data_IF_429318478520
#
_entry.id   IF_429318478520
#
_cell.length_a   1.000
_cell.length_b   1.000
_cell.length_c   1.000
_cell.angle_alpha   90.00
_cell.angle_beta   90.00
_cell.angle_gamma   90.00
#
_symmetry.space_group_name_H-M   'P 1'
#
loop_
_entity.id
_entity.type
_entity.pdbx_description
1 polymer ?
#
# COMPACT_ATOMS: atom_id res chain seq x y z
N UNK A 1 12.47 19.94 -23.24
CA UNK A 1 11.41 20.40 -22.25
C UNK A 1 11.82 21.04 -20.92
N UNK A 2 12.35 22.50 -21.70
CA UNK A 2 12.79 23.20 -20.60
C UNK A 2 11.36 24.04 -20.34
N UNK A 3 11.53 24.58 -19.02
CA UNK A 3 10.09 25.37 -18.12
C UNK A 3 10.76 26.66 -18.43
N UNK A 4 9.13 27.62 -19.13
CA UNK A 4 9.26 28.77 -19.63
C UNK A 4 9.19 29.41 -18.06
N UNK A 5 10.03 30.39 -18.11
CA UNK A 5 10.03 31.49 -16.60
C UNK A 5 9.65 33.24 -17.12
N UNK A 6 8.36 33.09 -16.26
CA UNK A 6 7.55 34.55 -17.32
C UNK A 6 8.88 35.38 -16.41
N UNK A 7 9.92 35.44 -15.01
CA UNK A 7 10.68 36.12 -14.30
C UNK A 7 11.79 36.66 -15.47
N UNK A 8 11.97 35.67 -15.74
CA UNK A 8 13.26 35.46 -17.07
C UNK A 8 13.03 35.96 -18.36
N UNK A 9 11.75 35.73 -18.85
CA UNK A 9 11.19 36.19 -20.20
C UNK A 9 12.05 35.29 -20.96
N UNK A 10 11.80 33.74 -20.52
CA UNK A 10 12.61 32.77 -21.82
C UNK A 10 12.86 31.00 -20.45
N UNK A 11 12.97 30.35 -21.70
CA UNK A 11 13.42 29.08 -21.36
C UNK A 11 14.52 28.42 -20.51
N UNK A 12 14.15 28.15 -19.16
CA UNK A 12 15.23 27.73 -18.34
C UNK A 12 14.90 26.28 -18.35
N UNK A 13 15.61 25.94 -17.08
CA UNK A 13 16.43 24.84 -16.64
C UNK A 13 15.54 24.81 -15.14
N UNK A 14 14.77 24.02 -14.95
CA UNK A 14 14.33 23.73 -13.86
C UNK A 14 13.77 22.39 -12.60
N UNK A 15 13.83 22.05 -11.62
CA UNK A 15 13.17 20.79 -10.65
C UNK A 15 11.38 21.26 -10.30
N UNK A 16 11.27 20.11 -10.71
CA UNK A 16 9.95 19.83 -10.66
C UNK A 16 9.87 18.51 -9.49
N UNK A 17 9.42 19.12 -8.44
CA UNK A 17 8.95 17.65 -7.52
C UNK A 17 7.42 17.09 -6.89
N UNK A 18 6.80 16.34 -6.29
CA UNK A 18 5.54 16.21 -6.56
C UNK A 18 5.72 15.79 -5.06
N UNK A 19 4.47 15.91 -4.16
CA UNK A 19 4.41 15.40 -2.87
C UNK A 19 2.76 15.07 -2.25
N UNK A 20 2.28 14.37 -1.50
CA UNK A 20 1.20 13.97 -1.44
C UNK A 20 0.88 15.19 -0.25
N UNK A 21 -0.26 15.58 -0.02
CA UNK A 21 -0.36 16.54 0.79
C UNK A 21 -1.58 15.69 2.08
N UNK A 22 -2.00 15.18 1.30
CA UNK A 22 -3.68 14.84 2.25
C UNK A 22 -3.68 13.10 1.22
N UNK A 23 -3.70 11.90 2.77
CA UNK A 23 -3.75 10.58 2.36
C UNK A 23 -5.24 10.29 1.99
N UNK A 24 -5.73 9.84 0.66
CA UNK A 24 -7.26 9.08 0.91
C UNK A 24 -7.33 7.71 1.57
N UNK A 25 -8.68 7.64 1.83
CA UNK A 25 -8.98 6.39 2.54
C UNK A 25 -8.79 4.83 1.56
N UNK A 26 -8.53 4.97 -0.07
CA UNK A 26 -8.21 4.27 -0.56
C UNK A 26 -7.51 4.40 -1.60
N UNK A 27 -6.10 3.96 -1.77
CA UNK A 27 -5.29 4.23 -2.40
C UNK A 27 -4.89 3.20 -3.82
N UNK A 28 -5.16 3.58 -4.87
CA UNK A 28 -5.02 3.04 -6.12
C UNK A 28 -3.91 3.08 -6.78
N UNK A 29 -3.36 1.81 -6.98
CA UNK A 29 -1.94 2.17 -7.95
C UNK A 29 -1.65 1.27 -9.17
N UNK A 30 -1.94 1.80 -10.21
CA UNK A 30 -1.58 1.44 -11.65
C UNK A 30 -0.29 1.44 -12.04
N UNK A 31 -0.28 0.12 -12.19
CA UNK A 31 1.74 -0.68 -12.66
C UNK A 31 1.67 0.17 -13.69
N UNK A 32 2.40 0.82 -14.75
CA UNK A 32 2.76 1.00 -16.12
C UNK A 32 2.66 -0.17 -16.85
N UNK A 33 2.95 -1.04 -17.23
CA UNK A 33 2.95 -2.17 -17.77
C UNK A 33 2.96 -2.30 -19.31
N UNK A 34 2.52 -1.06 -19.96
CA UNK A 34 2.64 -0.64 -21.23
C UNK A 34 3.23 -0.26 -21.83
N UNK A 35 4.35 -0.43 -22.62
CA UNK A 35 5.26 0.67 -23.54
C UNK A 35 5.47 0.32 -24.85
N UNK A 36 5.37 1.72 -25.33
CA UNK A 36 5.51 1.81 -27.13
C UNK A 36 6.99 2.15 -26.99
N UNK A 37 7.63 0.30 -27.85
CA UNK A 37 8.91 0.96 -28.83
C UNK A 37 8.56 1.79 -29.84
N UNK A 38 9.11 2.83 -29.84
CA UNK A 38 8.77 3.95 -31.38
C UNK A 38 10.29 3.58 -32.44
N UNK A 39 10.74 2.85 -32.33
CA UNK A 39 11.90 2.27 -33.41
C UNK A 39 11.33 1.28 -34.18
N UNK A 40 10.47 0.19 -33.52
CA UNK A 40 9.95 -0.81 -34.08
C UNK A 40 8.71 -0.57 -34.11
N UNK A 41 7.85 0.44 -34.22
CA UNK A 41 6.45 0.58 -33.90
C UNK A 41 5.69 -0.45 -32.98
N UNK A 42 5.91 -1.26 -32.07
CA UNK A 42 5.29 -2.05 -31.07
C UNK A 42 5.55 -1.83 -29.72
N UNK A 43 3.96 -1.75 -29.45
CA UNK A 43 3.32 -1.89 -28.11
C UNK A 43 3.87 -3.10 -27.84
N UNK A 44 4.35 -3.20 -26.57
CA UNK A 44 5.02 -4.03 -25.54
C UNK A 44 4.79 -4.12 -24.05
N UNK A 45 4.19 -5.10 -23.55
CA UNK A 45 4.22 -5.85 -21.64
C UNK A 45 5.17 -5.77 -21.30
N UNK A 46 5.39 -4.98 -20.43
CA UNK A 46 6.68 -5.04 -19.20
C UNK A 46 6.25 -6.87 -18.03
N UNK A 47 6.89 -7.67 -18.38
CA UNK A 47 6.75 -8.36 -17.72
C UNK A 47 7.24 -9.16 -16.29
N UNK A 48 8.18 -7.89 -15.83
CA UNK A 48 8.86 -7.62 -14.61
C UNK A 48 8.07 -7.55 -13.57
N UNK A 49 8.95 -8.81 -12.61
CA UNK A 49 8.38 -9.29 -11.39
C UNK A 49 8.29 -8.11 -10.58
N UNK A 50 7.14 -7.50 -9.74
CA UNK A 50 7.15 -6.09 -8.69
C UNK A 50 6.85 -6.91 -7.52
N UNK A 51 7.31 -6.70 -6.51
CA UNK A 51 7.12 -6.79 -4.93
C UNK A 51 5.39 -6.53 -4.55
N UNK A 52 4.81 -6.72 -4.52
CA UNK A 52 3.32 -6.47 -4.00
C UNK A 52 3.42 -6.52 -2.30
N UNK A 53 4.13 -5.39 -1.42
CA UNK A 53 3.72 -5.75 -0.12
C UNK A 53 2.58 -5.34 0.69
N UNK A 54 2.40 -6.27 2.08
CA UNK A 54 1.38 -6.51 2.10
C UNK A 54 0.85 -5.25 2.93
N UNK A 55 1.36 -4.05 3.57
CA UNK A 55 1.32 -2.85 4.25
C UNK A 55 2.50 -2.40 3.58
N UNK A 56 2.21 -0.97 2.85
CA UNK A 56 2.61 0.00 2.37
C UNK A 56 2.33 1.23 3.66
N UNK A 57 3.54 1.93 3.32
CA UNK A 57 4.17 3.32 4.06
C UNK A 57 3.75 4.53 2.90
N UNK A 58 2.77 5.26 2.91
CA UNK A 58 2.40 6.63 2.48
C UNK A 58 2.77 7.67 2.55
N UNK A 59 4.26 8.14 2.57
CA UNK A 59 4.65 9.86 3.02
C UNK A 59 3.90 10.35 2.29
N UNK A 60 3.64 11.03 3.33
CA UNK A 60 2.09 12.93 3.45
C UNK A 60 2.98 13.80 3.97
N UNK A 61 3.02 15.01 3.12
CA UNK A 61 2.96 16.29 4.21
C UNK A 61 2.64 16.74 4.90
N UNK A 62 2.45 16.95 5.96
CA UNK A 62 1.33 17.90 6.52
C UNK A 62 2.20 19.03 6.82
N UNK A 63 1.67 20.20 6.81
CA UNK A 63 1.70 21.51 7.05
C UNK A 63 1.35 21.78 8.44
N UNK A 64 2.64 21.33 9.39
CA UNK A 64 2.45 21.91 10.64
C UNK A 64 2.53 23.26 10.83
N UNK A 65 0.97 23.72 10.72
CA UNK A 65 0.37 25.08 11.40
C UNK A 65 1.31 25.08 13.03
N UNK A 66 2.47 25.88 13.23
CA UNK A 66 2.41 26.40 14.80
C UNK A 66 1.25 26.38 15.06
N UNK A 67 0.99 25.74 16.62
CA UNK A 67 0.35 25.79 17.36
C UNK A 67 0.95 26.44 18.62
N UNK A 68 0.99 27.95 18.71
CA UNK A 68 1.13 28.62 19.37
C UNK A 68 1.21 27.36 21.27
N UNK A 69 2.37 27.53 21.22
CA UNK A 69 2.85 26.95 22.87
C UNK A 69 3.49 28.47 23.71
N UNK A 70 2.02 28.59 23.88
CA UNK A 70 1.77 29.89 24.84
C UNK A 70 1.69 28.82 26.69
N UNK A 71 2.76 28.29 26.76
CA UNK A 71 2.81 27.89 28.12
C UNK A 71 4.00 28.60 28.59
N UNK A 72 3.57 29.52 29.36
CA UNK A 72 4.45 30.16 30.41
C UNK A 72 4.78 29.57 31.80
N UNK A 73 6.40 30.23 32.38
CA UNK A 73 7.00 29.87 33.04
C UNK A 73 8.09 31.14 32.90
N UNK A 74 7.34 31.78 33.76
CA UNK A 74 8.91 32.70 34.04
C UNK A 74 9.39 32.14 35.26
N UNK A 75 10.36 32.49 35.38
CA UNK A 75 11.69 32.25 36.86
C UNK A 75 12.91 32.56 36.45
N UNK A 76 12.97 34.00 37.29
CA UNK A 76 14.54 34.36 37.83
C UNK A 76 16.02 34.64 36.76
N UNK A 77 16.09 35.97 37.54
CA UNK A 77 17.42 36.13 36.75
C UNK A 77 18.83 35.76 37.35
N UNK A 78 19.77 35.18 37.05
CA UNK A 78 20.78 35.73 37.42
C UNK A 78 22.27 36.23 36.49
N UNK A 79 22.42 37.50 37.33
CA UNK A 79 23.44 38.16 36.42
C UNK A 79 24.76 37.59 36.69
N UNK A 80 25.73 37.31 35.59
CA UNK A 80 27.16 37.15 36.09
C UNK A 80 28.13 37.59 34.19
N UNK A 81 28.97 38.46 34.99
CA UNK A 81 29.71 39.49 34.39
C UNK A 81 30.62 38.96 33.29
N UNK A 82 31.20 40.40 32.38
CA UNK A 82 31.60 40.42 31.33
C UNK A 82 33.17 39.95 31.32
N UNK A 83 33.89 39.43 29.96
CA UNK A 83 34.92 39.67 29.51
C UNK A 83 35.86 38.81 28.35
N UNK A 84 35.87 39.41 26.78
CA UNK A 84 36.48 38.83 25.93
C UNK A 84 35.82 38.65 24.48
N UNK A 85 36.03 39.84 23.89
CA UNK A 85 36.06 40.63 22.51
C UNK A 85 36.68 39.35 21.18
N UNK A 86 35.95 38.93 20.30
CA UNK A 86 36.73 38.81 19.49
C UNK A 86 35.31 38.77 18.09
N UNK A 87 35.86 39.74 17.19
CA UNK A 87 35.12 40.17 16.26
C UNK A 87 34.76 39.31 14.90
N UNK A 88 34.08 37.74 14.98
CA UNK A 88 33.10 37.43 13.45
C UNK A 88 32.15 37.75 13.32
N UNK A 89 32.32 38.50 12.19
CA UNK A 89 30.90 39.31 11.35
C UNK A 89 30.29 38.48 10.64
N UNK A 90 29.13 37.69 11.13
CA UNK A 90 28.08 37.58 10.30
C UNK A 90 28.32 36.40 8.85
N UNK A 91 27.99 35.28 9.04
CA UNK A 91 26.92 34.44 8.56
C UNK A 91 26.46 33.46 9.37
N UNK A 92 24.95 34.04 9.94
CA UNK A 92 24.16 32.77 10.21
C UNK A 92 23.57 32.48 9.10
N UNK A 93 23.46 31.25 8.67
CA UNK A 93 22.45 30.38 8.15
C UNK A 93 21.31 30.48 8.59
N UNK A 94 20.41 31.62 8.22
CA UNK A 94 19.83 31.43 7.93
C UNK A 94 18.33 30.92 7.06
N UNK A 95 18.72 29.52 7.31
CA UNK A 95 17.60 28.78 6.41
C UNK A 95 17.12 27.60 7.99
N UNK A 96 16.05 28.13 8.58
CA UNK A 96 14.84 27.32 8.94
C UNK A 96 14.84 27.07 8.16
N UNK A 97 15.30 25.67 7.26
CA UNK A 97 14.40 24.86 6.64
C UNK A 97 13.38 24.34 7.80
N UNK A 98 12.26 24.34 7.86
CA UNK A 98 11.51 23.71 9.03
C UNK A 98 12.17 22.33 7.91
N UNK A 99 12.67 21.16 8.96
CA UNK A 99 12.72 20.10 8.35
C UNK A 99 11.48 19.52 8.72
N UNK A 100 9.94 19.56 7.83
CA UNK A 100 8.81 18.68 7.68
C UNK A 100 9.30 17.12 6.86
N UNK A 101 9.29 16.61 8.48
CA UNK A 101 9.38 15.30 8.28
C UNK A 101 8.45 14.88 7.57
N UNK A 102 8.15 13.77 6.15
CA UNK A 102 7.26 13.33 6.21
C UNK A 102 6.76 11.88 7.56
N UNK A 103 4.95 12.33 6.99
CA UNK A 103 4.26 11.69 8.57
C UNK A 103 4.19 10.07 6.95
N UNK A 104 4.35 8.97 8.03
CA UNK A 104 4.14 7.74 7.09
C UNK A 104 2.95 7.49 7.27
N UNK A 105 2.12 6.70 6.66
CA UNK A 105 0.57 6.35 6.68
C UNK A 105 0.49 4.99 6.22
N UNK A 106 0.27 4.09 7.25
CA UNK A 106 -0.08 2.64 6.60
C UNK A 106 -1.34 2.43 5.98
N UNK A 107 -0.69 1.44 4.91
CA UNK A 107 -2.13 1.03 4.51
C UNK A 107 -2.18 -0.33 3.97
N UNK A 108 -3.29 -0.75 4.03
CA UNK A 108 -2.86 -2.70 3.72
C UNK A 108 -3.52 -3.06 2.47
N UNK A 109 -3.05 -3.64 1.65
CA UNK A 109 -3.24 -4.20 0.29
C UNK A 109 -4.25 -4.85 0.59
N UNK A 110 -5.79 -4.62 -0.27
CA UNK A 110 -7.37 -5.22 -0.55
C UNK A 110 -7.13 -5.62 -1.35
N UNK A 111 -6.77 -5.55 -2.50
CA UNK A 111 -6.88 -6.13 -3.66
C UNK A 111 -5.81 -6.09 -5.17
N UNK A 112 -5.82 -6.79 -5.50
CA UNK A 112 -5.35 -7.08 -6.87
C UNK A 112 -5.75 -7.38 -8.06
N UNK A 113 -5.85 -6.60 -8.97
CA UNK A 113 -6.18 -6.93 -10.52
C UNK A 113 -5.09 -7.40 -11.27
N UNK A 114 -5.13 -8.57 -11.87
CA UNK A 114 -4.27 -8.94 -12.67
C UNK A 114 -4.38 -9.19 -14.01
N UNK A 115 -3.94 -9.01 -14.98
CA UNK A 115 -3.74 -9.30 -16.27
C UNK A 115 -2.77 -10.42 -16.78
N UNK A 116 -3.71 -11.16 -16.91
CA UNK A 116 -2.55 -12.67 -17.78
C UNK A 116 -2.03 -12.04 -20.04
N UNK A 117 -1.38 -12.19 -20.12
CA UNK A 117 -0.79 -11.72 -21.61
C UNK A 117 0.01 -11.64 -21.53
N UNK A 118 0.30 -11.65 -22.95
CA UNK A 118 2.36 -11.01 -23.42
C UNK A 118 1.61 -9.65 -24.07
N UNK A 119 0.43 -9.28 -24.46
CA UNK A 119 0.33 -8.30 -25.81
C UNK A 119 -1.04 -7.57 -24.53
N UNK A 120 -1.27 -6.77 -25.12
CA UNK A 120 -1.63 -5.07 -24.53
C UNK A 120 -2.81 -4.91 -25.59
N UNK A 121 -3.31 -5.95 -26.40
CA UNK A 121 -4.43 -5.73 -27.05
C UNK A 121 -5.58 -7.48 -27.04
N UNK A 122 -4.41 -8.29 -26.24
CA UNK A 122 -5.12 -9.46 -25.89
C UNK A 122 -4.57 -9.81 -24.69
N UNK A 123 -5.53 -10.47 -23.91
CA UNK A 123 -5.11 -11.11 -22.32
C UNK A 123 -6.62 -11.18 -21.56
N UNK A 124 -6.42 -11.91 -20.41
CA UNK A 124 -7.43 -11.88 -19.46
C UNK A 124 -7.05 -11.29 -17.79
N UNK A 125 -8.08 -10.81 -17.71
CA UNK A 125 -8.53 -10.17 -16.31
C UNK A 125 -9.05 -10.88 -15.09
N UNK A 126 -8.31 -10.76 -14.00
CA UNK A 126 -8.63 -11.39 -13.13
C UNK A 126 -8.68 -11.07 -11.93
N UNK A 127 -8.91 -11.37 -10.28
CA UNK A 127 -8.58 -10.49 -9.29
C UNK A 127 -8.78 -11.58 -8.06
N UNK A 128 -7.38 -10.69 -7.45
CA UNK A 128 -7.61 -11.37 -5.54
C UNK A 128 -8.14 -10.39 -4.85
N UNK A 129 -8.87 -10.63 -3.93
CA UNK A 129 -9.27 -9.66 -3.06
C UNK A 129 -9.74 -9.99 -1.46
N UNK A 130 -8.97 -9.46 -0.52
CA UNK A 130 -9.49 -10.06 0.77
C UNK A 130 -10.71 -9.10 1.67
N UNK A 131 -11.10 -9.59 2.48
CA UNK A 131 -12.05 -8.91 3.75
C UNK A 131 -11.44 -8.31 4.13
N UNK A 132 -11.23 -6.67 4.30
CA UNK A 132 -10.69 -5.76 4.77
C UNK A 132 -11.87 -4.67 5.41
N UNK A 133 -13.01 -4.95 5.89
CA UNK A 133 -13.77 -4.94 6.80
C UNK A 133 -13.07 -4.97 8.22
N UNK A 134 -13.45 -4.03 9.29
CA UNK A 134 -12.45 -3.52 10.38
C UNK A 134 -13.03 -4.70 11.56
N UNK A 135 -12.16 -4.99 12.46
CA UNK A 135 -12.70 -5.59 13.24
C UNK A 135 -14.03 -5.44 14.02
N UNK A 136 -14.93 -5.28 13.36
CA UNK A 136 -16.54 -5.58 14.25
C UNK A 136 -16.32 -7.54 14.83
N UNK A 137 -17.17 -7.44 15.79
CA UNK A 137 -17.04 -8.95 16.22
C UNK A 137 -17.86 -9.91 15.52
N UNK A 138 -17.20 -10.91 14.79
CA UNK A 138 -17.79 -12.15 14.11
C UNK A 138 -19.81 -11.85 14.14
N UNK A 139 -20.09 -11.66 13.01
CA UNK A 139 -21.43 -11.42 12.72
C UNK A 139 -22.13 -11.54 11.27
N UNK A 140 -22.24 -12.61 11.00
CA UNK A 140 -23.07 -12.65 9.61
C UNK A 140 -22.68 -12.45 8.07
N UNK A 141 -21.88 -13.84 7.58
CA UNK A 141 -21.95 -14.17 6.32
C UNK A 141 -22.01 -15.69 6.31
N UNK A 142 -23.45 -16.11 6.32
CA UNK A 142 -24.29 -17.33 6.26
C UNK A 142 -23.38 -18.39 6.28
N UNK A 143 -23.34 -19.16 7.13
CA UNK A 143 -22.94 -20.85 6.88
C UNK A 143 -23.65 -21.75 5.46
N UNK A 144 -22.62 -21.71 4.85
CA UNK A 144 -23.13 -22.64 3.35
C UNK A 144 -23.92 -23.57 3.52
N UNK A 145 -25.26 -23.69 3.98
CA UNK A 145 -26.19 -25.08 3.82
C UNK A 145 -26.28 -25.32 2.35
N UNK A 146 -25.13 -26.28 2.62
CA UNK A 146 -25.31 -27.48 1.55
C UNK A 146 -26.69 -27.72 0.95
N UNK A 147 -27.04 -27.45 -0.37
CA UNK A 147 -28.30 -27.72 -0.68
C UNK A 147 -27.74 -29.18 -0.95
N UNK A 148 -27.84 -30.26 0.01
CA UNK A 148 -28.40 -31.78 -0.06
C UNK A 148 -29.68 -31.84 -0.55
N UNK A 149 -29.61 -32.33 -1.63
CA UNK A 149 -30.72 -33.07 -2.79
C UNK A 149 -31.07 -33.97 -2.10
N UNK A 150 -31.29 -34.67 -0.88
CA UNK A 150 -31.75 -35.93 -0.57
C UNK A 150 -32.36 -36.46 -1.36
N UNK A 151 -31.96 -37.57 -1.55
CA UNK A 151 -32.21 -39.33 -2.40
C UNK A 151 -32.15 -40.04 -1.14
N UNK A 152 -33.27 -40.45 -0.27
CA UNK A 152 -32.96 -41.85 0.60
C UNK A 152 -32.77 -43.26 0.03
N UNK A 153 -31.68 -44.12 0.06
CA UNK A 153 -31.38 -45.01 0.78
C UNK A 153 -30.57 -45.74 1.62
N UNK A 154 -30.30 -45.63 3.52
CA UNK A 154 -30.04 -46.72 3.84
C UNK A 154 -28.90 -47.76 3.76
N UNK A 155 -28.37 -47.99 4.94
CA UNK A 155 -27.62 -49.28 6.16
C UNK A 155 -25.73 -48.56 5.61
N UNK A 156 -24.86 -48.48 7.07
CA UNK A 156 -25.35 -49.47 8.48
C UNK A 156 -23.48 -49.17 8.89
N UNK A 157 -23.08 -49.33 9.90
CA UNK A 157 -22.37 -49.28 11.24
C UNK A 157 -21.09 -49.01 9.96
N UNK A 158 -19.33 -48.61 10.76
CA UNK A 158 -18.86 -48.64 12.26
C UNK A 158 -18.14 -48.00 12.61
N UNK A 159 -17.64 -47.34 13.40
CA UNK A 159 -16.06 -47.43 14.30
C UNK A 159 -14.72 -46.68 13.97
N UNK A 160 -13.67 -45.80 13.88
CA UNK A 160 -13.64 -45.40 15.10
C UNK A 160 -12.18 -44.42 14.97
N UNK A 161 -12.06 -42.89 15.92
CA UNK A 161 -11.12 -42.27 16.29
C UNK A 161 -9.73 -41.71 15.53
N UNK A 162 -8.58 -40.82 16.00
CA UNK A 162 -8.76 -39.51 15.55
C UNK A 162 -7.15 -39.83 15.86
N UNK A 163 -5.97 -38.46 14.92
CA UNK A 163 -5.05 -37.83 15.34
C UNK A 163 -4.78 -36.32 15.19
N UNK A 164 -4.40 -35.81 16.21
CA UNK A 164 -4.11 -34.66 16.42
C UNK A 164 -2.49 -34.46 16.80
N UNK A 165 -2.01 -33.58 16.05
CA UNK A 165 -0.50 -33.02 16.12
C UNK A 165 -0.90 -31.40 15.97
N UNK A 166 -0.99 -30.44 17.03
CA UNK A 166 -0.83 -29.43 17.42
C UNK A 166 0.56 -28.98 18.04
N UNK A 167 1.38 -28.65 16.81
CA UNK A 167 2.98 -27.75 17.12
C UNK A 167 2.33 -26.28 16.93
N UNK A 168 2.13 -25.42 18.57
CA UNK A 168 1.32 -24.30 18.60
C UNK A 168 2.78 -23.00 18.51
N UNK A 169 3.02 -22.21 17.37
CA UNK A 169 3.24 -20.96 17.02
C UNK A 169 2.47 -20.05 16.70
N UNK A 170 2.99 -18.88 17.59
CA UNK A 170 1.84 -17.90 18.02
C UNK A 170 2.05 -16.79 16.70
N UNK A 171 0.65 -16.54 16.50
CA UNK A 171 0.62 -15.14 15.65
C UNK A 171 -1.10 -15.37 15.63
N UNK A 172 -1.78 -14.50 16.73
CA UNK A 172 -2.85 -14.13 16.92
C UNK A 172 -3.56 -13.16 15.95
N UNK A 173 -3.31 -13.36 14.59
CA UNK A 173 -4.53 -12.51 13.38
C UNK A 173 -4.85 -13.32 12.36
N UNK A 174 -5.80 -13.67 12.44
CA UNK A 174 -6.33 -14.42 11.08
C UNK A 174 -6.11 -13.65 9.56
N UNK A 175 -5.20 -14.41 8.95
CA UNK A 175 -5.04 -14.24 7.53
C UNK A 175 -6.14 -13.91 6.88
N UNK A 176 -6.86 -12.61 7.24
CA UNK A 176 -7.87 -12.24 6.19
C UNK A 176 -8.02 -12.77 5.23
N UNK A 177 -8.93 -14.00 4.95
CA UNK A 177 -9.07 -15.37 3.89
C UNK A 177 -9.36 -14.23 2.41
N UNK A 178 -7.92 -14.47 1.32
CA UNK A 178 -8.07 -14.44 0.22
C UNK A 178 -9.15 -14.83 -0.64
N UNK A 179 -9.48 -14.53 -1.55
CA UNK A 179 -10.19 -14.59 -2.90
C UNK A 179 -9.37 -14.24 -3.73
N UNK A 180 -9.37 -15.46 -4.88
CA UNK A 180 -9.35 -15.56 -6.48
C UNK A 180 -10.77 -15.44 -6.99
N UNK A 181 -10.80 -14.49 -7.96
CA UNK A 181 -11.93 -13.72 -8.55
C UNK A 181 -11.80 -14.04 -9.87
N UNK A 182 -12.39 -15.27 -11.01
CA UNK A 182 -12.17 -15.51 -12.40
C UNK A 182 -13.05 -15.99 -12.59
N UNK A 183 -13.72 -14.46 -13.29
CA UNK A 183 -15.17 -14.24 -13.96
C UNK A 183 -15.94 -15.25 -13.21
N UNK A 184 -16.73 -16.18 -13.59
CA UNK A 184 -17.81 -17.06 -12.95
C UNK A 184 -17.47 -17.88 -11.62
N UNK A 185 -15.85 -17.95 -11.87
CA UNK A 185 -15.48 -18.82 -10.42
C UNK A 185 -14.38 -18.00 -9.72
N UNK A 186 -15.27 -18.67 -8.12
CA UNK A 186 -14.52 -18.11 -6.77
C UNK A 186 -13.81 -19.15 -6.32
N UNK A 187 -12.67 -18.79 -5.62
CA UNK A 187 -11.89 -19.55 -5.11
C UNK A 187 -10.97 -18.88 -3.96
N UNK A 188 -10.78 -19.67 -2.61
CA UNK A 188 -9.91 -19.36 -1.53
C UNK A 188 -9.14 -19.38 -2.33
N UNK A 189 -7.62 -18.50 -1.88
CA UNK A 189 -6.40 -18.16 -2.02
C UNK A 189 -6.02 -17.83 -0.73
N UNK A 190 -4.06 -17.93 -0.67
CA UNK A 190 -3.68 -17.03 -0.26
C UNK A 190 -2.64 -15.89 -0.21
N UNK A 191 -2.42 -14.86 0.39
CA UNK A 191 -1.27 -13.92 0.07
C UNK A 191 -0.26 -14.19 -0.38
N UNK A 192 0.26 -15.54 -0.02
CA UNK A 192 1.75 -15.68 -0.21
C UNK A 192 1.25 -16.30 -1.76
N UNK A 193 0.01 -16.89 -2.73
CA UNK A 193 -0.31 -16.69 -3.68
C UNK A 193 -0.12 -15.70 -4.87
N UNK A 194 -0.14 -14.52 -4.12
CA UNK A 194 -0.78 -13.07 -4.66
C UNK A 194 0.81 -12.35 -5.05
N UNK A 195 1.63 -12.93 -4.26
CA UNK A 195 3.26 -12.44 -4.14
C UNK A 195 3.73 -13.17 -5.20
N UNK A 196 3.48 -14.57 -5.41
CA UNK A 196 4.06 -15.48 -6.44
C UNK A 196 3.22 -15.58 -7.29
N UNK A 197 2.00 -14.43 -8.08
CA UNK A 197 1.78 -14.61 -9.40
C UNK A 197 2.85 -14.76 -10.73
N UNK A 198 3.46 -13.66 -10.92
CA UNK A 198 4.65 -13.50 -11.72
C UNK A 198 5.44 -14.82 -11.52
N UNK A 199 5.87 -15.05 -10.36
CA UNK A 199 6.78 -16.40 -10.47
C UNK A 199 5.96 -17.47 -11.11
N UNK A 200 4.89 -17.78 -10.39
CA UNK A 200 4.35 -18.76 -10.75
C UNK A 200 3.59 -18.93 -12.59
N UNK A 201 3.66 -17.95 -12.83
CA UNK A 201 2.94 -17.59 -13.84
C UNK A 201 3.42 -16.26 -15.19
N UNK A 202 4.73 -16.55 -15.56
CA UNK A 202 5.05 -15.34 -16.31
C UNK A 202 4.89 -14.70 -17.15
N UNK A 203 3.51 -14.87 -17.45
CA UNK A 203 2.59 -14.05 -18.73
C UNK A 203 1.20 -13.03 -17.83
N UNK A 204 1.58 -13.37 -15.99
CA UNK A 204 0.52 -13.13 -15.29
C UNK A 204 1.02 -12.26 -14.65
N UNK A 205 0.52 -10.78 -14.40
CA UNK A 205 1.71 -9.57 -13.79
C UNK A 205 0.40 -8.66 -13.13
N UNK A 206 0.52 -8.30 -11.94
CA UNK A 206 -0.21 -7.39 -11.09
C UNK A 206 -0.49 -5.98 -12.05
N UNK A 207 -1.68 -5.48 -12.14
CA UNK A 207 -1.75 -4.13 -13.15
C UNK A 207 -2.57 -3.19 -12.04
N UNK A 208 -3.47 -3.48 -11.33
CA UNK A 208 -4.09 -2.37 -10.33
C UNK A 208 -4.15 -3.10 -8.66
N UNK A 209 -3.63 -2.24 -8.27
CA UNK A 209 -3.22 -2.41 -6.70
C UNK A 209 -4.55 -1.81 -5.86
N UNK A 210 -5.19 -2.12 -4.94
CA UNK A 210 -5.94 -1.42 -4.21
C UNK A 210 -5.24 -1.66 -2.72
N UNK A 211 -5.01 -0.25 -2.17
CA UNK A 211 -4.51 -0.47 -1.05
C UNK A 211 -5.49 0.56 -0.26
N UNK A 212 -6.07 -0.28 1.67
CA UNK A 212 -7.16 0.92 2.16
C UNK A 212 -5.92 1.27 3.63
N UNK A 213 -6.60 2.69 3.67
CA UNK A 213 -5.73 3.33 5.21
C UNK A 213 -5.73 2.18 5.96
N UNK A 214 -5.05 2.39 6.74
CA UNK A 214 -5.20 1.62 8.25
C UNK A 214 -5.79 2.91 9.15
N UNK A 215 -6.11 2.46 9.85
CA UNK A 215 -7.00 3.80 11.15
C UNK A 215 -5.66 3.29 12.29
N UNK A 216 -5.46 4.47 12.43
CA UNK A 216 -4.19 4.74 14.33
C UNK A 216 -5.38 4.65 14.85
N UNK A 217 -5.81 2.69 15.84
CA UNK A 217 -6.32 2.78 17.00
C UNK A 217 -5.83 3.34 17.61
#
# INVERSE_FOLDING_TARGET
NKYYCEKCASLQNAEKTMQIIEEPEYLILTLLRFSYDPKCHIRRKILDNVSLPLVLELPVKRATTPLAVVSGGWSVGVEISDTGENLAKKLKPSGADEVTCPQLVPYVLSSVVVHSGVSSESGHYYSYARNVTGSGPSGLCHQSTALSLVSPQDKLFTEESPCTVVENELDTEMPREWFLFNDSRVTFTSFQSVQKITSRFPKDTAYVLFYKKQNST
#
